data_IF_528469651128
#
_entry.id   IF_528469651128
#
_cell.length_a   1.000
_cell.length_b   1.000
_cell.length_c   1.000
_cell.angle_alpha   90.00
_cell.angle_beta   90.00
_cell.angle_gamma   90.00
#
_symmetry.space_group_name_H-M   'P 1'
#
loop_
_entity.id
_entity.type
_entity.pdbx_description
1 polymer ?
#
# COMPACT_ATOMS: atom_id res chain seq x y z
N UNK A 1 13.50 15.89 -3.35
CA UNK A 1 13.37 14.69 -3.33
C UNK A 1 12.69 14.05 -4.25
N UNK A 2 11.85 14.90 -5.29
CA UNK A 2 11.57 14.14 -6.60
C UNK A 2 12.21 14.23 -7.90
N UNK A 3 13.16 15.61 -8.23
CA UNK A 3 13.80 16.08 -8.95
C UNK A 3 15.08 15.52 -8.64
N UNK A 4 15.73 14.97 -7.66
CA UNK A 4 16.76 14.08 -7.76
C UNK A 4 16.42 12.40 -7.89
N UNK A 5 15.73 12.01 -7.73
CA UNK A 5 15.02 10.87 -8.82
C UNK A 5 15.26 10.33 -9.88
N UNK A 6 14.16 11.58 -10.44
CA UNK A 6 13.89 12.27 -11.83
C UNK A 6 15.90 11.89 -12.49
N UNK A 7 16.59 12.76 -12.18
CA UNK A 7 18.02 13.21 -12.37
C UNK A 7 18.70 11.85 -12.57
N UNK A 8 18.46 10.89 -11.20
CA UNK A 8 18.78 9.15 -11.20
C UNK A 8 18.33 8.51 -12.36
N UNK A 9 17.41 8.47 -12.61
CA UNK A 9 16.66 7.71 -13.21
C UNK A 9 17.34 7.64 -15.06
N UNK A 10 17.57 9.13 -15.11
CA UNK A 10 17.67 9.55 -16.42
C UNK A 10 19.52 9.39 -16.66
N UNK A 11 20.34 9.89 -15.61
CA UNK A 11 21.10 9.56 -16.02
C UNK A 11 22.39 8.10 -15.42
N UNK A 12 21.27 7.84 -14.27
CA UNK A 12 22.28 6.77 -13.96
C UNK A 12 21.68 5.09 -14.16
N UNK A 13 20.16 5.10 -14.57
CA UNK A 13 19.51 4.08 -15.10
C UNK A 13 18.88 3.60 -13.75
N UNK A 14 18.91 4.47 -12.46
CA UNK A 14 17.75 4.03 -11.65
C UNK A 14 16.55 3.41 -11.67
N UNK A 15 15.91 2.52 -11.95
CA UNK A 15 14.64 2.00 -11.99
C UNK A 15 13.96 2.57 -10.80
N UNK A 16 13.37 3.35 -10.98
CA UNK A 16 12.29 4.63 -9.77
C UNK A 16 10.92 4.79 -10.47
N UNK A 17 9.47 4.70 -9.98
CA UNK A 17 8.60 5.50 -10.04
C UNK A 17 8.11 5.75 -8.79
N UNK A 18 7.36 6.87 -8.47
CA UNK A 18 7.00 7.40 -7.33
C UNK A 18 5.60 7.99 -7.63
N UNK A 19 4.34 7.33 -7.03
CA UNK A 19 3.28 7.59 -7.16
C UNK A 19 2.40 8.11 -5.42
N UNK A 20 1.58 8.82 -5.02
CA UNK A 20 0.67 9.39 -4.06
C UNK A 20 0.47 8.15 -3.76
N UNK A 21 0.02 8.34 -2.41
CA UNK A 21 -0.72 7.25 -1.92
C UNK A 21 -2.24 7.47 -1.89
N UNK A 22 -3.25 6.58 -1.92
CA UNK A 22 -4.50 6.14 -2.46
C UNK A 22 -5.42 6.69 -1.41
N UNK A 23 -6.33 7.68 -1.86
CA UNK A 23 -7.22 8.19 -0.53
C UNK A 23 -6.68 9.62 0.22
N UNK A 24 -7.23 9.98 1.02
CA UNK A 24 -6.99 10.75 2.09
C UNK A 24 -7.78 10.11 3.56
N UNK A 25 -6.90 10.99 4.58
CA UNK A 25 -7.29 10.87 6.38
C UNK A 25 -7.16 9.49 6.27
N UNK A 26 -8.05 9.02 7.29
CA UNK A 26 -8.03 7.45 7.78
C UNK A 26 -8.36 6.25 6.51
N UNK A 27 -8.36 6.67 5.71
CA UNK A 27 -8.69 5.60 4.45
C UNK A 27 -7.72 5.57 3.67
N UNK A 28 -6.71 6.57 3.49
CA UNK A 28 -4.93 6.70 3.19
C UNK A 28 -4.71 5.63 3.85
N UNK A 29 -4.28 5.38 5.44
CA UNK A 29 -3.62 5.01 6.25
C UNK A 29 -4.46 3.60 6.32
N UNK A 30 -5.46 3.27 5.91
CA UNK A 30 -5.84 1.54 5.94
C UNK A 30 -5.73 1.17 4.84
N UNK A 31 -5.81 1.66 3.42
CA UNK A 31 -5.21 1.35 1.97
C UNK A 31 -3.66 1.25 1.98
N UNK A 32 -3.02 2.01 2.22
CA UNK A 32 -1.64 2.02 3.03
C UNK A 32 -1.35 0.55 3.35
N UNK A 33 -2.06 0.46 4.76
CA UNK A 33 -1.95 -0.78 5.44
C UNK A 33 -2.35 -2.15 4.34
N UNK A 34 -3.26 -2.04 3.68
CA UNK A 34 -3.80 -3.20 3.07
C UNK A 34 -2.56 -3.88 1.89
N UNK A 35 -2.38 -2.37 1.30
CA UNK A 35 -1.09 -2.85 0.56
C UNK A 35 0.41 -3.34 0.96
N UNK A 36 0.69 -2.75 2.32
CA UNK A 36 1.70 -3.37 3.29
C UNK A 36 1.82 -4.85 3.80
N UNK A 37 0.67 -5.25 3.76
CA UNK A 37 0.01 -6.27 4.28
C UNK A 37 -0.17 -7.52 2.74
N UNK A 38 -0.89 -7.04 1.49
CA UNK A 38 -0.53 -7.60 0.22
C UNK A 38 1.13 -8.32 -0.02
N UNK A 39 2.08 -6.80 0.20
CA UNK A 39 3.36 -6.86 -0.55
C UNK A 39 3.88 -7.27 0.61
N UNK A 40 3.85 -7.49 1.52
CA UNK A 40 4.65 -7.75 2.72
C UNK A 40 5.45 -7.17 3.38
N UNK A 41 5.22 -5.80 2.99
CA UNK A 41 6.16 -4.41 3.55
C UNK A 41 5.56 -3.53 4.85
N UNK A 42 6.30 -3.13 4.89
CA UNK A 42 5.70 -2.11 6.28
C UNK A 42 5.52 -0.59 5.87
N UNK A 43 4.31 0.01 6.52
CA UNK A 43 4.11 1.14 6.29
C UNK A 43 5.13 2.38 7.10
N UNK A 44 6.08 3.42 6.36
CA UNK A 44 6.65 4.31 7.72
C UNK A 44 5.63 5.18 7.60
N UNK A 45 6.20 5.86 8.85
CA UNK A 45 5.75 7.11 8.95
C UNK A 45 4.55 7.40 9.67
N UNK A 46 4.13 6.26 9.82
CA UNK A 46 2.70 6.11 10.72
C UNK A 46 3.64 6.09 12.40
N UNK A 47 3.24 6.63 13.56
CA UNK A 47 2.97 6.81 14.75
C UNK A 47 3.03 5.69 15.36
N UNK A 48 2.96 4.60 15.08
CA UNK A 48 2.75 3.15 15.77
C UNK A 48 4.17 2.45 15.31
N UNK A 49 4.98 2.83 14.15
CA UNK A 49 6.32 1.64 13.56
C UNK A 49 7.21 2.38 13.97
N UNK A 50 7.14 3.46 14.25
CA UNK A 50 8.48 4.35 15.36
C UNK A 50 10.01 4.22 14.55
N UNK A 51 10.16 3.79 13.27
CA UNK A 51 11.42 3.37 12.33
C UNK A 51 11.45 4.69 11.87
N UNK A 52 12.58 5.57 12.19
CA UNK A 52 13.19 6.81 11.01
C UNK A 52 13.54 6.37 9.86
N UNK A 53 13.10 7.26 9.18
CA UNK A 53 12.88 6.91 7.24
C UNK A 53 14.98 6.30 7.18
N UNK A 54 16.07 7.07 8.70
CA UNK A 54 17.17 6.55 8.30
C UNK A 54 17.44 5.21 8.64
N UNK A 55 16.39 4.32 9.39
CA UNK A 55 16.68 3.37 9.81
C UNK A 55 16.46 2.05 8.72
N UNK A 56 15.41 2.84 7.74
CA UNK A 56 14.88 1.52 7.06
C UNK A 56 16.09 0.73 6.43
N UNK A 57 15.89 -0.71 5.83
CA UNK A 57 16.37 -1.51 5.33
C UNK A 57 15.64 -2.23 4.33
N UNK A 58 16.20 -3.06 3.23
CA UNK A 58 15.37 -3.51 2.08
C UNK A 58 14.80 -4.80 2.56
N UNK A 59 14.55 -5.25 4.20
CA UNK A 59 13.86 -6.30 4.36
C UNK A 59 11.68 -5.51 5.03
N UNK A 60 12.21 -4.09 5.16
CA UNK A 60 10.96 -3.37 5.01
C UNK A 60 9.91 -2.88 4.15
N UNK A 61 10.85 -3.55 2.79
CA UNK A 61 9.98 -3.15 1.44
C UNK A 61 9.46 -4.31 1.36
N UNK A 62 7.82 -3.81 0.88
CA UNK A 62 6.65 -4.71 0.36
C UNK A 62 7.46 -5.38 -1.28
N UNK A 63 6.79 -6.25 -1.53
CA UNK A 63 7.63 -7.30 -3.26
C UNK A 63 6.40 -7.71 -3.48
N UNK A 64 6.30 -7.18 -5.06
CA UNK A 64 5.67 -7.92 -5.83
C UNK A 64 6.02 -8.47 -7.37
N UNK A 65 4.76 -9.18 -8.32
CA UNK A 65 5.63 -9.95 -9.73
C UNK A 65 5.72 -9.09 -10.27
N UNK A 66 5.28 -7.86 -10.35
CA UNK A 66 5.06 -6.77 -11.55
C UNK A 66 4.28 -5.27 -10.89
N UNK A 67 4.26 -4.61 -11.38
CA UNK A 67 3.89 -3.03 -11.19
C UNK A 67 3.39 -2.40 -12.25
N UNK A 68 2.64 -1.54 -12.98
CA UNK A 68 2.19 -1.11 -13.84
C UNK A 68 1.91 0.26 -13.16
N UNK A 69 2.20 1.35 -13.48
CA UNK A 69 1.92 3.06 -13.63
C UNK A 69 1.81 3.89 -14.87
N UNK A 70 0.20 3.90 -14.81
CA UNK A 70 -0.27 4.83 -15.90
C UNK A 70 -0.13 6.42 -15.28
N UNK A 71 -1.20 7.04 -16.26
CA UNK A 71 -1.17 8.54 -15.90
C UNK A 71 -1.95 8.38 -14.61
N UNK A 72 -2.77 7.46 -14.43
CA UNK A 72 -3.94 7.93 -13.31
C UNK A 72 -4.28 6.94 -12.51
N UNK A 73 -3.56 5.43 -12.61
CA UNK A 73 -3.44 4.64 -12.27
C UNK A 73 -2.35 3.98 -11.48
N UNK A 74 -2.51 3.00 -10.57
CA UNK A 74 -1.21 2.25 -10.10
C UNK A 74 -2.22 0.75 -10.15
N UNK A 75 -1.22 -0.46 -10.82
CA UNK A 75 -1.86 -1.82 -10.13
C UNK A 75 0.22 -2.52 -9.65
N UNK A 76 -0.34 -3.16 -8.64
CA UNK A 76 0.32 -4.02 -8.02
C UNK A 76 0.14 -5.46 -7.92
N UNK A 77 0.87 -6.17 -8.70
CA UNK A 77 0.29 -7.24 -9.42
C UNK A 77 1.21 -8.77 -8.65
N UNK A 78 0.23 -9.65 -8.37
CA UNK A 78 1.44 -10.37 -7.36
C UNK A 78 2.02 -10.11 -6.50
N UNK A 79 1.13 -9.67 -5.50
CA UNK A 79 2.24 -9.72 -4.02
C UNK A 79 2.97 -10.77 -3.24
N UNK A 80 3.81 -10.38 -2.47
CA UNK A 80 4.25 -11.42 -1.77
C UNK A 80 4.05 -11.20 -0.23
N UNK A 81 3.45 -10.90 0.21
CA UNK A 81 2.46 -10.65 1.50
C UNK A 81 2.12 -12.23 2.10
N UNK A 82 2.51 -12.45 3.22
CA UNK A 82 2.03 -13.85 4.07
C UNK A 82 0.29 -13.86 3.61
N UNK A 83 -0.09 -14.84 2.89
CA UNK A 83 -1.35 -15.50 3.03
C UNK A 83 -2.27 -15.39 4.08
N UNK A 84 -1.43 -15.92 5.20
CA UNK A 84 -2.23 -15.71 6.43
C UNK A 84 -2.69 -14.43 6.84
N UNK A 85 -1.80 -13.80 6.75
CA UNK A 85 -1.93 -12.02 7.12
C UNK A 85 -2.75 -11.00 6.52
N UNK A 86 -3.12 -11.73 4.98
CA UNK A 86 -3.88 -11.56 3.89
C UNK A 86 -5.38 -11.73 3.95
N UNK A 87 -5.28 -12.97 4.76
CA UNK A 87 -6.69 -13.63 5.10
C UNK A 87 -6.95 -12.96 6.00
N UNK A 88 -6.41 -12.95 7.27
CA UNK A 88 -6.66 -12.30 8.68
C UNK A 88 -7.12 -10.45 8.25
N UNK A 89 -6.25 -10.01 7.55
CA UNK A 89 -6.84 -8.48 7.30
C UNK A 89 -8.58 -8.74 5.95
N UNK A 90 -8.42 -9.52 5.44
CA UNK A 90 -9.81 -9.95 4.78
C UNK A 90 -10.98 -9.94 5.52
N UNK A 91 -10.97 -10.37 6.43
CA UNK A 91 -11.98 -10.49 7.59
C UNK A 91 -12.25 -9.91 8.50
N UNK A 92 -10.96 -9.01 8.93
CA UNK A 92 -11.15 -7.54 9.58
C UNK A 92 -11.78 -6.82 8.58
N UNK A 93 -12.16 -6.81 7.48
CA UNK A 93 -12.89 -5.72 6.97
C UNK A 93 -14.47 -6.20 6.30
N UNK A 94 -14.03 -7.85 6.28
CA UNK A 94 -15.63 -8.35 6.01
C UNK A 94 -16.40 -8.38 7.56
N UNK A 95 -15.69 -7.97 8.56
CA UNK A 95 -16.76 -7.69 10.18
C UNK A 95 -16.76 -6.43 9.80
N UNK A 96 -16.47 -5.64 9.86
CA UNK A 96 -16.34 -4.15 8.94
C UNK A 96 -17.14 -3.59 8.61
N UNK A 97 -17.72 -4.32 7.78
CA UNK A 97 -18.83 -4.46 6.91
C UNK A 97 -20.00 -4.47 7.07
N UNK A 98 -19.66 -5.97 7.77
CA UNK A 98 -21.29 -6.36 8.25
C UNK A 98 -21.82 -5.00 10.19
N UNK A 99 -20.64 -4.77 10.64
CA UNK A 99 -20.83 -3.40 11.76
C UNK A 99 -21.26 -2.49 10.93
N UNK A 100 -21.37 -1.91 9.92
CA UNK A 100 -21.37 -0.58 8.97
C UNK A 100 -23.12 -0.41 8.99
N UNK A 101 -23.65 0.40 9.20
CA UNK A 101 -25.23 0.74 8.44
C UNK A 101 -25.18 1.71 7.51
N UNK A 102 -24.12 2.72 6.85
CA UNK A 102 -23.73 3.89 5.96
C UNK A 102 -23.30 2.85 4.72
N UNK A 103 -24.38 2.83 3.58
CA UNK A 103 -23.78 2.73 2.47
C UNK A 103 -22.72 2.91 1.92
N UNK A 104 -22.24 4.38 1.98
CA UNK A 104 -21.24 4.69 1.53
C UNK A 104 -19.63 4.34 2.18
N UNK A 105 -19.75 3.83 3.34
CA UNK A 105 -18.72 3.02 4.22
C UNK A 105 -18.73 1.84 3.80
N UNK A 106 -20.02 1.16 3.56
CA UNK A 106 -19.75 -0.50 2.36
C UNK A 106 -19.23 -0.51 1.28
N UNK A 107 -19.23 0.67 0.33
CA UNK A 107 -18.97 0.96 -0.99
C UNK A 107 -17.32 0.96 -0.36
N UNK A 108 -16.51 1.62 -0.13
CA UNK A 108 -15.52 1.82 0.22
C UNK A 108 -14.63 0.69 1.36
N UNK A 109 -15.75 -0.40 1.68
CA UNK A 109 -14.75 -1.50 2.36
C UNK A 109 -15.17 -2.40 1.60
N UNK A 110 -15.91 -2.29 0.62
CA UNK A 110 -15.55 -3.69 -0.59
C UNK A 110 -14.81 -3.35 -1.24
N UNK A 111 -14.98 -2.22 -1.71
CA UNK A 111 -13.72 -1.57 -2.75
C UNK A 111 -12.43 -2.01 -1.99
N UNK A 112 -11.79 -2.04 -0.68
CA UNK A 112 -10.31 -2.41 -0.51
C UNK A 112 -10.33 -4.06 -0.21
N UNK A 113 -11.49 -4.32 0.11
CA UNK A 113 -11.44 -6.18 -0.23
C UNK A 113 -10.92 -6.60 -1.36
N UNK A 114 -11.86 -5.66 -2.48
CA UNK A 114 -11.87 -6.63 -4.16
C UNK A 114 -10.42 -5.78 -4.65
N UNK A 115 -9.55 -5.04 -3.51
CA UNK A 115 -8.32 -4.63 -3.74
C UNK A 115 -7.13 -5.11 -3.73
N UNK A 116 -7.41 -5.96 -1.84
CA UNK A 116 -6.58 -7.29 -1.56
C UNK A 116 -6.04 -8.56 -2.31
#
# INVERSE_FOLDING_TARGET
ALSTLVLNRLKVGLQVAAVKAPGFGDNRKNQLQDMAISTGGTVFGDEAVGLAIEDIQAHDFGRVGEVIVTKDDTMLLKGRGDPAAIEKRANEITEQLESTNSDYEKEKLNERLAKL
#
